data_IF_023288219146
#
_entry.id   IF_023288219146
#
_cell.length_a   1.000
_cell.length_b   1.000
_cell.length_c   1.000
_cell.angle_alpha   90.00
_cell.angle_beta   90.00
_cell.angle_gamma   90.00
#
_symmetry.space_group_name_H-M   'P 1'
#
loop_
_entity.id
_entity.type
_entity.pdbx_description
1 polymer ?
#
# COMPACT_ATOMS: atom_id res chain seq x y z
N UNK A 1 -23.46 -2.28 1.65
CA UNK A 1 -22.93 -2.37 -0.14
C UNK A 1 -21.37 -2.23 -0.16
N UNK A 2 -20.65 -3.08 -0.18
CA UNK A 2 -18.98 -3.03 -0.78
C UNK A 2 -19.21 -2.07 -1.55
N UNK A 3 -18.52 -0.73 -1.88
CA UNK A 3 -18.00 -0.15 -2.72
C UNK A 3 -17.74 -0.60 -3.54
N UNK A 4 -17.86 0.14 -4.77
CA UNK A 4 -17.68 -0.72 -6.45
C UNK A 4 -15.62 -0.85 -6.74
N UNK A 5 -15.27 0.50 -5.88
CA UNK A 5 -14.20 0.60 -6.03
C UNK A 5 -12.86 -0.73 -5.42
N UNK A 6 -13.84 -1.00 -4.20
CA UNK A 6 -13.51 -2.53 -3.51
C UNK A 6 -12.27 -3.35 -4.83
N UNK A 7 -13.47 -3.58 -4.97
CA UNK A 7 -14.04 -5.26 -6.34
C UNK A 7 -12.69 -4.68 -7.15
N UNK A 8 -12.78 -3.56 -7.77
CA UNK A 8 -11.80 -3.24 -8.91
C UNK A 8 -9.89 -3.18 -8.16
N UNK A 9 -10.53 -2.51 -6.77
CA UNK A 9 -8.86 -3.07 -6.06
C UNK A 9 -8.37 -3.94 -5.88
N UNK A 10 -8.83 -5.47 -6.07
CA UNK A 10 -8.81 -6.53 -5.51
C UNK A 10 -8.24 -7.39 -6.68
N UNK A 11 -8.60 -6.92 -8.13
CA UNK A 11 -7.83 -7.35 -8.97
C UNK A 11 -6.94 -6.61 -9.53
N UNK A 12 -6.83 -5.23 -9.68
CA UNK A 12 -5.45 -4.50 -9.74
C UNK A 12 -4.45 -4.97 -9.30
N UNK A 13 -4.60 -4.98 -7.29
CA UNK A 13 -3.10 -5.20 -6.66
C UNK A 13 -2.90 -6.37 -7.12
N UNK A 14 -3.70 -7.77 -7.76
CA UNK A 14 -2.96 -8.88 -7.58
C UNK A 14 -2.35 -8.62 -8.22
N UNK A 15 -2.82 -8.02 -9.57
CA UNK A 15 -2.37 -7.61 -11.04
C UNK A 15 -0.74 -6.94 -11.12
N UNK A 16 -0.62 -6.19 -10.26
CA UNK A 16 0.77 -5.47 -9.89
C UNK A 16 1.60 -6.19 -9.23
N UNK A 17 1.10 -6.84 -8.05
CA UNK A 17 2.18 -8.18 -7.55
C UNK A 17 2.28 -9.10 -8.32
N UNK A 18 1.69 -9.64 -9.18
CA UNK A 18 1.94 -10.59 -10.23
C UNK A 18 3.23 -9.75 -11.04
N UNK A 19 2.77 -8.52 -11.92
CA UNK A 19 3.69 -8.19 -12.60
C UNK A 19 4.78 -7.84 -12.24
N UNK A 20 4.94 -7.82 -10.77
CA UNK A 20 6.35 -7.57 -9.51
C UNK A 20 7.34 -9.00 -9.30
N UNK A 21 5.99 -10.22 -9.88
CA UNK A 21 6.98 -11.29 -10.00
C UNK A 21 6.38 -11.39 -8.31
N UNK A 22 5.69 -10.96 -7.25
CA UNK A 22 5.75 -11.46 -5.87
C UNK A 22 5.36 -12.63 -5.49
N UNK A 23 4.84 -12.97 -4.80
CA UNK A 23 4.41 -13.94 -4.05
C UNK A 23 2.84 -13.80 -4.00
N UNK A 24 2.01 -14.86 -4.82
CA UNK A 24 0.85 -15.07 -4.60
C UNK A 24 -0.08 -14.77 -3.30
N UNK A 25 0.40 -15.17 -2.37
CA UNK A 25 -0.10 -14.90 -0.63
C UNK A 25 0.28 -13.87 -0.50
N UNK A 26 1.65 -12.58 -0.96
CA UNK A 26 1.77 -11.60 -0.38
C UNK A 26 0.76 -10.36 -1.12
N UNK A 27 0.49 -10.92 -2.48
CA UNK A 27 -0.20 -9.92 -3.49
C UNK A 27 -1.57 -10.17 -2.88
N UNK A 28 -2.36 -11.37 -2.56
CA UNK A 28 -3.62 -11.77 -1.81
C UNK A 28 -3.46 -10.99 -0.67
N UNK A 29 -2.77 -11.16 0.40
CA UNK A 29 -2.91 -10.39 1.62
C UNK A 29 -3.14 -8.81 1.80
N UNK A 30 -1.89 -7.97 0.72
CA UNK A 30 -2.00 -6.57 0.47
C UNK A 30 -3.81 -6.02 -0.03
N UNK A 31 -4.43 -6.92 -0.94
CA UNK A 31 -5.41 -6.81 -1.46
C UNK A 31 -6.67 -6.91 -0.76
N UNK A 32 -6.44 -7.84 0.18
CA UNK A 32 -7.31 -7.92 2.05
C UNK A 32 -6.91 -7.04 2.75
N UNK A 33 -5.77 -6.31 2.56
CA UNK A 33 -5.41 -4.96 4.06
C UNK A 33 -6.09 -3.78 3.35
N UNK A 34 -6.29 -3.78 2.07
CA UNK A 34 -6.31 -2.37 1.26
C UNK A 34 -7.89 -2.74 1.10
N UNK A 35 -8.57 -3.65 0.88
CA UNK A 35 -10.08 -3.22 0.70
C UNK A 35 -10.90 -3.29 2.22
N UNK A 36 -10.40 -3.51 3.21
CA UNK A 36 -10.40 -3.08 4.38
C UNK A 36 -9.85 -1.88 5.01
N UNK A 37 -8.90 -1.42 4.73
CA UNK A 37 -8.61 0.16 4.62
C UNK A 37 -10.07 1.17 4.16
N UNK A 38 -9.99 0.96 2.74
CA UNK A 38 -11.25 1.30 1.68
C UNK A 38 -12.46 1.37 2.64
N UNK A 39 -13.17 0.37 2.85
CA UNK A 39 -13.90 -0.29 4.06
C UNK A 39 -13.97 0.81 5.29
N UNK A 40 -12.94 0.96 5.94
CA UNK A 40 -12.97 1.71 7.07
C UNK A 40 -12.66 3.44 7.00
N UNK A 41 -12.17 3.76 6.08
CA UNK A 41 -11.75 5.05 5.53
C UNK A 41 -12.61 5.64 4.39
N UNK A 42 -13.93 4.81 4.02
CA UNK A 42 -15.07 5.75 3.00
C UNK A 42 -15.82 6.53 3.85
N UNK A 43 -16.08 5.86 4.72
CA UNK A 43 -17.41 7.00 5.59
C UNK A 43 -16.32 7.96 6.08
N UNK A 44 -15.24 8.47 6.61
CA UNK A 44 -14.51 9.00 7.44
C UNK A 44 -14.78 10.70 6.87
N UNK A 45 -14.85 11.73 7.64
CA UNK A 45 -14.59 13.05 7.20
C UNK A 45 -13.56 13.24 7.22
N UNK A 46 -12.80 14.85 6.74
CA UNK A 46 -11.51 15.03 6.78
C UNK A 46 -10.70 14.65 7.44
N UNK A 47 -11.22 15.59 8.99
CA UNK A 47 -11.08 15.44 10.29
C UNK A 47 -10.60 14.54 10.50
N UNK A 48 -11.72 13.48 10.94
CA UNK A 48 -11.62 11.95 11.04
C UNK A 48 -9.97 10.94 10.07
N UNK A 49 -9.97 11.29 8.64
CA UNK A 49 -9.06 10.87 8.36
C UNK A 49 -7.92 11.26 8.69
N UNK A 50 -7.47 12.89 9.06
CA UNK A 50 -6.22 13.45 9.99
C UNK A 50 -6.35 12.50 10.52
N UNK A 51 -6.74 12.72 11.91
CA UNK A 51 -6.62 11.94 12.94
C UNK A 51 -6.40 10.21 12.74
N UNK A 52 -6.82 9.34 11.79
CA UNK A 52 -6.92 8.22 11.62
C UNK A 52 -4.92 8.19 10.97
N UNK A 53 -5.05 8.77 10.16
CA UNK A 53 -3.22 8.79 9.50
C UNK A 53 -2.27 8.96 10.36
N UNK A 54 -2.88 10.23 11.75
CA UNK A 54 -1.77 10.51 12.48
C UNK A 54 -1.23 9.04 13.81
N UNK A 55 -2.78 8.42 13.60
CA UNK A 55 -2.64 6.93 14.42
C UNK A 55 -2.20 6.30 13.82
N UNK A 56 -2.23 5.89 12.96
CA UNK A 56 -1.15 4.54 11.61
C UNK A 56 0.10 5.04 11.52
N UNK A 57 0.18 6.27 11.57
CA UNK A 57 1.70 6.88 11.55
C UNK A 57 2.53 6.63 12.67
N UNK A 58 1.97 6.78 13.85
CA UNK A 58 2.26 6.45 15.31
C UNK A 58 2.25 4.70 15.37
N UNK A 59 1.75 4.05 14.81
CA UNK A 59 1.96 2.77 14.70
C UNK A 59 3.52 2.49 13.35
N UNK A 60 3.24 2.72 12.56
CA UNK A 60 4.70 2.67 11.26
C UNK A 60 6.04 3.18 12.03
N UNK A 61 6.01 4.32 12.84
CA UNK A 61 6.97 5.05 14.05
C UNK A 61 6.99 4.01 14.42
N UNK A 62 6.17 4.12 15.41
CA UNK A 62 6.95 2.74 16.50
C UNK A 62 7.39 1.20 15.98
N UNK A 63 6.97 0.72 14.89
CA UNK A 63 7.28 -0.88 14.16
C UNK A 63 9.05 -0.37 13.01
N UNK A 64 9.24 1.09 13.00
CA UNK A 64 10.32 1.37 12.04
C UNK A 64 11.71 2.26 12.44
N UNK A 65 10.98 2.93 13.45
CA UNK A 65 11.72 4.10 14.17
C UNK A 65 11.14 5.04 13.46
N UNK A 66 11.32 6.48 14.29
CA UNK A 66 11.18 8.07 13.92
C UNK A 66 11.45 8.04 12.38
N UNK A 67 12.17 8.08 11.60
CA UNK A 67 12.59 8.21 10.62
C UNK A 67 12.22 7.28 9.62
N UNK A 68 11.66 6.16 10.10
CA UNK A 68 10.89 5.26 9.17
C UNK A 68 10.25 6.06 7.53
N UNK A 69 10.00 7.42 7.50
CA UNK A 69 9.03 8.29 6.40
C UNK A 69 10.03 8.12 5.15
N UNK A 70 11.41 8.77 6.07
CA UNK A 70 12.98 8.75 4.42
C UNK A 70 13.50 7.16 4.69
N UNK A 71 13.46 6.67 5.43
CA UNK A 71 14.40 5.35 5.28
C UNK A 71 13.55 4.16 4.66
N UNK A 72 12.28 3.95 4.85
CA UNK A 72 11.38 3.15 3.98
C UNK A 72 10.58 3.33 3.07
N UNK A 73 10.13 4.70 2.93
CA UNK A 73 9.28 4.82 1.53
C UNK A 73 10.37 4.95 0.44
N UNK A 74 11.32 5.34 0.23
CA UNK A 74 12.00 5.66 -0.89
C UNK A 74 12.38 4.32 -1.94
N UNK A 75 12.68 2.98 -1.23
CA UNK A 75 12.37 1.96 -2.20
C UNK A 75 10.75 1.51 -2.67
N UNK A 76 9.79 1.79 -1.96
CA UNK A 76 8.64 1.82 -2.30
C UNK A 76 7.75 2.39 -3.06
N UNK A 77 8.20 3.82 -3.45
CA UNK A 77 8.27 4.75 -4.26
C UNK A 77 8.34 4.23 -5.84
N UNK A 78 9.95 3.58 -5.91
CA UNK A 78 10.65 3.21 -7.04
C UNK A 78 10.07 2.46 -7.50
N UNK A 79 9.62 1.28 -6.52
CA UNK A 79 8.67 0.11 -6.86
C UNK A 79 7.22 0.79 -7.18
N UNK A 80 6.24 1.21 -6.76
CA UNK A 80 5.33 1.66 -7.69
C UNK A 80 5.63 2.52 -8.71
N UNK A 81 6.51 3.32 -8.65
CA UNK A 81 6.46 3.96 -10.29
C UNK A 81 6.91 3.19 -10.99
N UNK A 82 7.60 2.23 -11.04
CA UNK A 82 7.82 1.19 -12.32
C UNK A 82 6.64 0.06 -12.36
N UNK A 83 5.98 -0.17 -11.20
CA UNK A 83 4.60 -1.05 -11.67
C UNK A 83 3.59 -0.05 -12.56
N UNK A 84 3.33 0.96 -11.68
CA UNK A 84 2.66 2.25 -12.48
C UNK A 84 2.62 2.45 -13.74
N UNK A 85 3.90 2.64 -14.62
CA UNK A 85 4.65 2.74 -16.03
C UNK A 85 3.53 1.71 -16.90
N UNK A 86 3.69 0.21 -15.85
CA UNK A 86 3.23 -1.11 -17.09
C UNK A 86 2.00 -1.41 -16.60
N UNK A 87 1.24 -0.65 -15.53
CA UNK A 87 -0.13 -1.21 -15.59
C UNK A 87 -0.99 -0.06 -14.11
N UNK A 88 -1.10 1.34 -15.37
CA UNK A 88 -1.98 2.65 -14.22
C UNK A 88 -2.41 2.40 -13.71
N UNK A 89 -2.49 3.14 -12.35
CA UNK A 89 -3.56 2.86 -11.56
C UNK A 89 -3.19 3.30 -9.93
N UNK A 90 -1.81 2.52 -9.74
CA UNK A 90 -0.98 2.12 -8.04
C UNK A 90 -1.08 3.70 -7.57
N UNK A 91 -0.29 4.18 -8.15
CA UNK A 91 -0.31 5.60 -7.48
C UNK A 91 -1.10 6.40 -7.23
N UNK A 92 -2.56 6.07 -8.02
CA UNK A 92 -3.48 7.25 -7.53
C UNK A 92 -4.22 6.28 -6.06
N UNK A 93 -4.28 4.93 -6.01
CA UNK A 93 -4.71 4.03 -5.51
C UNK A 93 -3.92 4.22 -4.22
N UNK A 94 -2.30 4.45 -4.04
CA UNK A 94 -1.84 4.71 -2.75
C UNK A 94 -1.82 5.84 -2.56
N UNK A 95 -1.97 6.64 -3.23
CA UNK A 95 -2.46 8.20 -2.34
C UNK A 95 -3.65 8.36 -1.95
N UNK A 96 -4.65 7.39 -2.49
CA UNK A 96 -6.25 7.81 -1.70
C UNK A 96 -6.25 6.68 -0.61
N UNK A 97 -5.21 5.54 -0.30
CA UNK A 97 -5.61 5.17 1.19
C UNK A 97 -4.13 4.44 1.67
N UNK A 98 -3.46 5.26 0.90
CA UNK A 98 -1.69 4.98 1.60
C UNK A 98 -1.50 5.41 3.33
N UNK A 99 -2.50 6.06 3.88
CA UNK A 99 -2.51 6.22 5.64
C UNK A 99 -2.41 4.64 6.16
N UNK A 100 -2.92 3.50 5.71
CA UNK A 100 -3.34 2.25 6.26
C UNK A 100 -1.64 1.68 7.30
N UNK A 101 -1.49 1.51 8.29
CA UNK A 101 -0.07 1.11 8.58
C UNK A 101 -0.05 0.08 7.76
N UNK A 102 -0.52 -1.11 7.94
CA UNK A 102 -0.44 -2.52 7.97
C UNK A 102 -0.54 -2.43 6.12
N UNK A 103 -1.13 -1.33 5.45
CA UNK A 103 -0.95 -1.59 3.89
C UNK A 103 0.85 -1.01 3.67
N UNK A 104 0.65 -0.02 3.83
CA UNK A 104 2.47 0.38 4.21
C UNK A 104 3.34 -0.18 4.60
N UNK A 105 3.23 -1.28 5.89
CA UNK A 105 4.43 -1.89 6.40
C UNK A 105 4.64 -3.05 5.04
N UNK A 106 3.06 -3.34 4.78
CA UNK A 106 3.58 -4.84 3.47
C UNK A 106 4.09 -4.21 2.20
N UNK A 107 4.14 -3.11 1.79
CA UNK A 107 4.66 -2.45 0.53
C UNK A 107 5.81 -2.65 1.07
N UNK A 108 6.49 -1.84 2.29
CA UNK A 108 7.97 -1.76 2.31
C UNK A 108 8.48 -3.19 2.01
N UNK A 109 7.64 -4.27 2.46
CA UNK A 109 8.16 -5.35 2.60
C UNK A 109 7.99 -5.72 0.98
N UNK A 110 7.19 -5.75 0.14
CA UNK A 110 6.95 -6.02 -0.90
C UNK A 110 8.02 -5.40 -2.13
N UNK A 111 8.21 -4.15 -1.46
CA UNK A 111 9.79 -3.44 -1.92
C UNK A 111 11.11 -4.41 -1.86
N UNK A 112 11.26 -4.50 -0.73
CA UNK A 112 12.43 -5.38 -0.42
C UNK A 112 12.82 -6.39 -1.20
N UNK A 113 11.22 -7.32 -1.33
CA UNK A 113 11.65 -8.78 -2.21
C UNK A 113 12.07 -8.00 -3.62
N UNK A 114 11.13 -7.09 -3.99
CA UNK A 114 10.88 -6.94 -5.39
C UNK A 114 12.30 -6.35 -6.21
N UNK A 115 13.38 -5.39 -5.06
CA UNK A 115 14.54 -4.96 -5.21
C UNK A 115 15.32 -6.17 -5.09
N UNK A 116 15.89 -6.62 -4.16
CA UNK A 116 16.43 -8.01 -3.96
C UNK A 116 16.30 -8.87 -5.55
N UNK A 117 15.14 -9.08 -5.98
CA UNK A 117 15.22 -10.01 -7.21
C UNK A 117 15.33 -9.15 -8.53
N UNK A 118 15.46 -8.03 -8.66
CA UNK A 118 16.07 -6.50 -9.53
C UNK A 118 17.50 -6.70 -9.41
N UNK A 119 18.40 -7.39 -8.51
CA UNK A 119 19.57 -7.05 -8.23
C UNK A 119 19.45 -5.42 -7.80
N UNK A 120 18.76 -4.89 -7.53
CA UNK A 120 18.89 -3.19 -7.02
C UNK A 120 18.62 -2.79 -5.24
#
# INVERSE_FOLDING_TARGET
MIPKEVQAVDANVRGWMHDAGLPVNLGNSLAATLAKAIQHTHAMTAEQRETYKDVENAKLEKLFGPDWHDTKLKPVAVMIHELDQNRPGLKELVRAHGDHALFIAQLIQAAKIYHARKGR
#
